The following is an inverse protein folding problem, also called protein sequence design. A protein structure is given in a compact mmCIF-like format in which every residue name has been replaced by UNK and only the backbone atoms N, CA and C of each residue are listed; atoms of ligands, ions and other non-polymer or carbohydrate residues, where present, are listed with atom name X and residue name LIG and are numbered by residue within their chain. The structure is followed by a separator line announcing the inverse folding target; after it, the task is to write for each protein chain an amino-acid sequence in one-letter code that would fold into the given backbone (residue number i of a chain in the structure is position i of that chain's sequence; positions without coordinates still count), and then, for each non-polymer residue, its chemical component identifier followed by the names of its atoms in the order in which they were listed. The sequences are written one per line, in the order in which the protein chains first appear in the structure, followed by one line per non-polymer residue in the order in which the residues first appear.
data_IF_347468509712
#
_entry.id   IF_347468509712
#
_cell.length_a   1.000
_cell.length_b   1.000
_cell.length_c   1.000
_cell.angle_alpha   90.00
_cell.angle_beta   90.00
_cell.angle_gamma   90.00
#
_symmetry.space_group_name_H-M   'P 1'
#
loop_
_entity.id
_entity.type
_entity.pdbx_description
1 polymer ?
#
# COMPACT_ATOMS: atom_id res chain seq x y z
N UNK A 1 13.51 -2.10 -3.75
CA UNK A 1 12.70 -1.70 -2.77
C UNK A 1 12.47 -0.78 -1.48
N UNK A 2 11.65 0.52 -1.41
CA UNK A 2 12.22 1.40 -0.71
C UNK A 2 11.70 0.48 1.27
N UNK A 3 12.27 1.38 2.28
CA UNK A 3 12.37 0.66 3.77
C UNK A 3 12.27 2.18 4.20
N UNK A 4 10.68 2.20 4.75
CA UNK A 4 10.33 3.17 6.11
C UNK A 4 9.60 2.79 6.82
N UNK A 5 8.61 3.70 8.12
CA UNK A 5 8.29 3.48 8.75
C UNK A 5 6.85 3.76 8.19
N UNK A 6 5.71 3.58 9.05
CA UNK A 6 4.07 3.65 8.59
C UNK A 6 3.74 5.04 8.56
N UNK A 7 4.51 5.75 9.19
CA UNK A 7 4.31 7.49 9.23
C UNK A 7 4.66 7.30 8.02
N UNK A 8 5.78 7.69 7.90
CA UNK A 8 6.57 7.81 6.23
C UNK A 8 5.83 7.65 5.04
N UNK A 9 5.65 6.16 5.10
CA UNK A 9 4.53 5.34 3.77
C UNK A 9 3.26 6.47 3.82
N UNK A 10 2.99 6.49 5.02
CA UNK A 10 1.32 7.01 5.05
C UNK A 10 1.85 8.99 4.00
N UNK A 11 2.66 9.11 4.91
CA UNK A 11 2.61 10.98 3.72
C UNK A 11 3.12 10.73 2.40
N UNK A 12 4.00 9.43 2.23
CA UNK A 12 4.46 9.18 0.61
C UNK A 12 3.10 8.71 -0.13
N UNK A 13 2.09 7.95 0.55
CA UNK A 13 0.96 7.46 0.17
C UNK A 13 -0.20 8.82 -0.20
N UNK A 14 0.06 9.35 0.69
CA UNK A 14 -1.36 10.81 0.88
C UNK A 14 -1.79 11.55 -0.81
N UNK A 15 -0.49 12.07 -1.59
CA UNK A 15 -1.12 12.28 -3.11
C UNK A 15 -1.86 11.55 -3.57
N UNK A 16 -1.21 10.16 -3.67
CA UNK A 16 -2.21 8.81 -4.15
C UNK A 16 -3.03 8.44 -3.70
N UNK A 17 -3.33 8.36 -2.65
CA UNK A 17 -5.45 8.19 -2.27
C UNK A 17 -6.72 8.81 -3.51
N UNK A 18 -5.67 9.09 -4.37
CA UNK A 18 -6.87 9.90 -5.09
C UNK A 18 -7.17 8.70 -6.16
N UNK A 19 -8.69 8.03 -6.02
CA UNK A 19 -8.78 6.96 -6.40
C UNK A 19 -8.57 6.74 -8.11
N UNK A 20 -8.15 7.39 -8.87
CA UNK A 20 -7.75 7.67 -10.28
C UNK A 20 -6.21 7.48 -10.53
N UNK A 21 -5.46 6.88 -9.69
CA UNK A 21 -4.03 6.64 -10.10
C UNK A 21 -3.95 5.32 -9.50
N UNK A 22 -4.19 4.87 -8.06
CA UNK A 22 -4.09 3.31 -7.93
C UNK A 22 -4.58 2.04 -8.44
N UNK A 23 -4.47 1.45 -9.03
CA UNK A 23 -5.30 -0.13 -10.01
C UNK A 23 -4.88 -0.63 -8.38
N UNK A 24 -4.28 -1.40 -7.96
CA UNK A 24 -4.59 -1.98 -6.29
C UNK A 24 -3.26 -2.33 -5.58
N UNK A 25 -4.17 -2.24 -4.78
CA UNK A 25 -2.88 -2.40 -3.48
C UNK A 25 -3.05 -3.63 -2.58
N UNK A 26 -1.84 -4.57 -2.37
CA UNK A 26 -1.74 -5.86 -2.03
C UNK A 26 -0.46 -6.38 -1.60
N UNK A 27 -0.44 -6.73 -0.05
CA UNK A 27 0.85 -7.63 0.22
C UNK A 27 1.60 -8.81 -0.09
N UNK A 28 2.72 -8.88 -1.04
CA UNK A 28 2.98 -9.91 -1.32
C UNK A 28 4.04 -11.20 -0.44
N UNK A 29 4.31 -11.87 -0.81
CA UNK A 29 4.69 -13.12 -0.21
C UNK A 29 5.93 -12.67 0.84
N UNK A 30 6.50 -12.14 0.40
CA UNK A 30 7.52 -11.39 1.64
C UNK A 30 7.11 -10.52 2.76
N UNK A 31 6.08 -10.21 2.21
CA UNK A 31 5.23 -9.20 3.77
C UNK A 31 5.36 -8.34 3.43
N UNK A 32 5.85 -7.64 2.21
CA UNK A 32 5.71 -6.43 1.11
C UNK A 32 4.73 -5.51 1.32
N UNK A 33 4.12 -4.23 1.41
CA UNK A 33 3.23 -3.56 0.85
C UNK A 33 3.54 -2.96 -1.03
N UNK A 34 2.68 -3.49 -1.56
CA UNK A 34 2.89 -3.12 -3.25
C UNK A 34 1.93 -2.39 -3.59
N UNK A 35 1.97 -1.03 -3.99
CA UNK A 35 0.96 -0.13 -4.48
C UNK A 35 1.31 -0.61 -6.13
N UNK A 36 0.09 -0.64 -7.20
CA UNK A 36 0.04 -0.65 -8.29
C UNK A 36 -0.54 0.47 -8.77
N UNK A 37 -0.01 1.19 -9.99
CA UNK A 37 -0.52 1.95 -10.57
C UNK A 37 -1.11 1.60 -11.99
N UNK A 38 -1.87 2.78 -12.42
CA UNK A 38 -2.66 2.87 -13.37
C UNK A 38 -1.37 2.43 -15.04
N UNK A 39 -0.53 3.65 -14.60
CA UNK A 39 0.29 3.49 -15.80
C UNK A 39 1.54 2.16 -15.90
N UNK A 40 0.88 1.41 -14.99
CA UNK A 40 1.45 0.17 -14.85
C UNK A 40 3.32 -0.02 -13.97
N UNK A 41 3.33 1.01 -13.17
CA UNK A 41 4.81 1.61 -11.69
C UNK A 41 4.13 0.57 -10.94
N UNK A 42 4.98 -0.12 -10.57
CA UNK A 42 4.75 -0.50 -9.44
C UNK A 42 5.96 -0.45 -8.15
N UNK A 43 5.67 0.18 -6.61
CA UNK A 43 6.23 0.32 -5.95
C UNK A 43 6.06 -0.94 -4.40
N UNK A 44 7.23 -1.00 -4.42
CA UNK A 44 7.35 -2.21 -3.54
C UNK A 44 7.58 -1.20 -1.97
N UNK A 45 7.16 -1.71 -1.04
CA UNK A 45 7.63 -1.28 0.45
C UNK A 45 7.51 -1.95 1.72
N UNK A 46 8.96 -2.22 1.98
CA UNK A 46 9.65 -2.36 3.14
C UNK A 46 8.72 -2.04 4.42
N UNK A 47 8.18 -2.44 5.24
CA UNK A 47 7.32 -1.37 6.23
C UNK A 47 7.61 -1.84 7.44
N UNK A 48 8.47 -1.65 8.24
CA UNK A 48 9.85 -1.99 8.85
C UNK A 48 9.06 -1.89 10.57
N UNK A 49 8.12 -1.17 10.86
CA UNK A 49 7.74 -0.50 12.40
C UNK A 49 6.22 -1.36 12.17
N UNK A 50 5.49 -2.20 11.38
CA UNK A 50 4.07 -2.35 11.16
C UNK A 50 4.24 -4.02 11.33
N UNK A 51 2.82 -3.99 12.21
CA UNK A 51 3.18 -5.32 12.43
C UNK A 51 1.63 -5.95 11.09
N UNK A 52 1.56 -7.45 10.97
CA UNK A 52 1.20 -7.69 9.54
C UNK A 52 -0.35 -7.09 9.95
N UNK A 53 -1.08 -7.30 11.22
CA UNK A 53 -2.32 -6.77 11.65
C UNK A 53 -2.10 -5.01 11.58
N UNK A 54 -1.52 -3.74 11.14
CA UNK A 54 -1.70 -2.99 10.86
C UNK A 54 -1.87 -2.73 8.99
N UNK A 55 -0.98 -3.32 8.49
CA UNK A 55 -0.77 -3.84 7.58
C UNK A 55 -2.17 -4.05 7.08
N UNK A 56 -3.04 -4.92 7.56
CA UNK A 56 -4.39 -5.41 6.94
C UNK A 56 -5.50 -3.74 7.15
N UNK A 57 -5.49 -3.44 8.94
CA UNK A 57 -6.44 -2.45 8.34
C UNK A 57 -5.43 -1.43 7.60
N UNK A 58 -4.43 -0.92 7.13
CA UNK A 58 -4.70 0.01 6.02
C UNK A 58 -5.00 -0.57 4.39
N UNK A 59 -5.17 -1.48 4.48
CA UNK A 59 -5.39 -2.29 2.80
C UNK A 59 -7.26 -1.84 3.31
N UNK A 60 -7.82 -2.76 4.24
CA UNK A 60 -9.28 -1.91 4.88
C UNK A 60 -9.62 -0.96 4.31
N UNK A 61 -8.89 0.35 4.92
CA UNK A 61 -8.57 1.57 4.37
C UNK A 61 -8.70 1.92 3.20
N UNK A 62 -7.85 1.54 2.90
CA UNK A 62 -7.62 1.58 1.06
C UNK A 62 -8.86 1.08 0.17
N UNK A 63 -9.63 0.04 1.00
CA UNK A 63 -10.99 -0.59 0.09
C UNK A 63 -11.92 0.45 0.91
N UNK A 64 -11.83 0.56 1.75
CA UNK A 64 -13.19 1.67 1.81
C UNK A 64 -13.02 3.14 1.40
N UNK A 65 -11.52 3.66 0.90
CA UNK A 65 -11.28 4.64 0.05
C UNK A 65 -11.86 4.31 -1.45
N UNK A 66 -12.30 3.11 -1.66
CA UNK A 66 -12.29 2.75 -2.97
C UNK A 66 -11.24 2.18 -3.83
N UNK A 67 -10.04 1.98 -3.59
CA UNK A 67 -8.78 1.58 -3.81
C UNK A 67 -8.86 -0.10 -3.93
N UNK A 68 -9.30 -1.00 -5.06
CA UNK A 68 -9.17 -2.24 -4.79
C UNK A 68 -7.98 -2.90 -4.21
N UNK A 69 -8.28 -3.83 -3.17
CA UNK A 69 -7.46 -4.24 -2.62
C UNK A 69 -7.14 -6.22 -2.93
N UNK A 70 -6.06 -6.53 -3.02
CA UNK A 70 -6.13 -7.43 -3.18
C UNK A 70 -5.08 -8.32 -2.01
N UNK A 71 -5.79 -9.53 -1.08
CA UNK A 71 -5.08 -10.18 0.01
C UNK A 71 -4.67 -11.75 -1.16
N UNK A 72 -3.11 -11.68 -1.05
CA UNK A 72 -2.59 -13.57 -1.44
C UNK A 72 -2.67 -13.52 -0.44
#
# INVERSE_FOLDING_TARGET
MKTCTLFDFMAEMKPWLDREYIRNAYIDAKGNFVLQFLDGTRNVYAINDCSKQQIKKILLDLQHRGIHTVEL
#
